data_IF_082306184243
#
_entry.id   IF_082306184243
#
_cell.length_a   1.000
_cell.length_b   1.000
_cell.length_c   1.000
_cell.angle_alpha   90.00
_cell.angle_beta   90.00
_cell.angle_gamma   90.00
#
_symmetry.space_group_name_H-M   'P 1'
#
loop_
_entity.id
_entity.type
_entity.pdbx_description
1 polymer ?
#
# COMPACT_ATOMS: atom_id res chain seq x y z
N UNK A 1 2.87 -1.14 26.90
CA UNK A 1 4.22 -2.38 27.53
C UNK A 1 5.05 -1.05 26.96
N UNK A 2 5.60 -0.57 28.64
CA UNK A 2 6.80 0.82 27.44
C UNK A 2 7.95 -0.09 27.36
N UNK A 3 8.87 0.03 26.60
CA UNK A 3 10.35 -0.29 26.22
C UNK A 3 11.11 0.54 25.98
N UNK A 4 12.06 0.75 27.17
CA UNK A 4 12.68 2.57 26.76
C UNK A 4 14.34 2.02 26.68
N UNK A 5 15.20 2.45 26.06
CA UNK A 5 16.67 2.00 26.01
C UNK A 5 17.32 3.48 26.22
N UNK A 6 18.25 3.06 27.02
CA UNK A 6 19.67 4.22 27.16
C UNK A 6 20.41 4.10 27.22
N UNK A 7 21.64 4.79 26.36
CA UNK A 7 22.70 4.53 26.55
C UNK A 7 23.62 4.99 28.14
N UNK A 8 24.10 4.25 28.53
CA UNK A 8 25.37 4.57 29.70
C UNK A 8 26.60 5.21 29.48
N UNK A 9 26.92 5.76 30.36
CA UNK A 9 28.28 6.72 30.45
C UNK A 9 29.56 5.89 29.56
N UNK A 10 29.38 4.72 30.20
CA UNK A 10 30.47 3.36 29.82
C UNK A 10 30.08 3.22 28.24
N UNK A 11 29.44 3.74 27.69
CA UNK A 11 28.92 2.96 26.46
C UNK A 11 27.72 2.25 25.80
N UNK A 12 27.60 1.43 26.96
CA UNK A 12 26.54 0.33 26.49
C UNK A 12 25.38 0.72 26.64
N UNK A 13 24.58 -0.43 26.59
CA UNK A 13 22.91 -0.06 26.15
C UNK A 13 21.90 -0.52 27.57
N UNK A 14 21.24 -0.38 27.92
CA UNK A 14 20.06 -0.14 29.00
C UNK A 14 19.02 -0.44 28.78
N UNK A 15 18.53 -1.85 28.61
CA UNK A 15 16.67 -1.74 27.92
C UNK A 15 15.98 -1.82 29.10
N UNK A 16 14.89 -0.98 29.57
CA UNK A 16 14.02 -1.18 30.80
C UNK A 16 12.84 -1.78 30.03
N UNK A 17 11.82 -3.08 30.30
CA UNK A 17 10.72 -3.22 29.78
C UNK A 17 9.72 -3.64 31.77
N UNK A 18 8.98 -2.79 31.68
CA UNK A 18 8.56 -2.62 32.86
C UNK A 18 9.20 -2.45 34.26
N UNK A 19 9.47 -3.81 35.04
CA UNK A 19 9.92 -3.50 35.81
C UNK A 19 11.88 -4.06 35.93
N UNK A 20 11.82 -4.51 34.57
CA UNK A 20 13.28 -5.76 34.02
C UNK A 20 14.19 -4.56 33.86
N UNK A 21 15.37 -4.44 34.06
CA UNK A 21 16.59 -3.60 33.76
C UNK A 21 17.33 -4.76 33.20
N UNK A 22 17.91 -4.60 32.16
CA UNK A 22 18.91 -5.15 31.44
C UNK A 22 20.08 -4.32 30.59
N UNK A 23 21.27 -4.79 31.22
CA UNK A 23 22.47 -4.32 30.97
C UNK A 23 22.88 -5.08 29.33
N UNK A 24 23.13 -4.72 28.08
CA UNK A 24 23.17 -4.93 27.36
C UNK A 24 24.26 -4.75 26.79
N UNK A 25 25.61 -5.93 26.99
CA UNK A 25 27.05 -5.45 26.18
C UNK A 25 26.87 -5.08 24.75
N UNK A 26 27.64 -4.77 24.45
CA UNK A 26 28.05 -3.91 23.20
C UNK A 26 28.42 -4.97 22.19
N UNK A 27 28.89 -6.27 22.27
CA UNK A 27 28.54 -7.55 21.19
C UNK A 27 27.28 -8.09 21.68
N UNK A 28 26.59 -8.14 22.57
CA UNK A 28 24.94 -8.91 22.99
C UNK A 28 24.59 -7.66 21.36
N UNK A 29 24.44 -6.68 21.57
CA UNK A 29 23.65 -5.40 20.76
C UNK A 29 24.66 -5.68 19.20
N UNK A 30 25.45 -6.52 19.14
CA UNK A 30 26.36 -6.48 17.83
C UNK A 30 25.40 -7.41 17.21
N UNK A 31 25.38 -8.55 17.41
CA UNK A 31 24.77 -10.28 17.57
C UNK A 31 23.32 -9.81 17.44
N UNK A 32 22.39 -8.84 18.04
CA UNK A 32 20.95 -9.27 18.24
C UNK A 32 20.67 -8.15 16.70
N UNK A 33 22.10 -7.02 16.30
CA UNK A 33 21.84 -6.67 14.90
C UNK A 33 22.22 -7.48 14.16
N UNK A 34 22.98 -8.49 14.22
CA UNK A 34 23.17 -9.28 12.77
C UNK A 34 21.94 -10.31 12.83
N UNK A 35 21.12 -10.59 14.08
CA UNK A 35 19.98 -11.64 13.45
C UNK A 35 19.00 -11.06 13.10
N UNK A 36 18.72 -9.85 13.73
CA UNK A 36 17.92 -8.84 12.88
C UNK A 36 18.01 -8.61 11.17
N UNK A 37 19.34 -7.96 11.09
CA UNK A 37 20.07 -8.06 9.73
C UNK A 37 19.91 -9.16 8.92
N UNK A 38 20.03 -10.49 9.37
CA UNK A 38 19.62 -11.66 8.46
C UNK A 38 18.49 -12.13 8.42
N UNK A 39 17.89 -11.75 9.11
CA UNK A 39 15.94 -12.06 9.86
C UNK A 39 15.43 -11.39 8.42
N UNK A 40 15.98 -9.76 8.18
CA UNK A 40 15.34 -8.78 7.67
C UNK A 40 15.99 -9.16 6.23
N UNK A 41 16.98 -9.45 6.08
CA UNK A 41 17.57 -9.47 4.87
C UNK A 41 17.93 -10.84 3.57
N UNK A 42 17.72 -12.62 4.84
CA UNK A 42 17.15 -13.22 3.78
C UNK A 42 15.95 -14.11 3.00
N UNK A 43 14.69 -13.39 3.77
CA UNK A 43 13.46 -13.56 2.85
C UNK A 43 13.45 -12.04 2.16
N UNK A 44 14.01 -10.92 2.28
CA UNK A 44 13.36 -10.06 1.58
C UNK A 44 13.47 -9.52 0.04
N UNK A 45 14.56 -10.22 -0.22
CA UNK A 45 14.79 -9.97 -2.18
C UNK A 45 13.68 -10.99 -2.29
N UNK A 46 13.26 -12.28 -2.66
CA UNK A 46 12.49 -13.15 -2.68
C UNK A 46 10.72 -12.61 -2.74
N UNK A 47 10.93 -11.86 -1.65
CA UNK A 47 9.71 -11.71 -0.91
C UNK A 47 9.37 -10.25 -1.68
N UNK A 48 10.19 -9.23 -2.07
CA UNK A 48 10.21 -8.12 -2.74
C UNK A 48 10.27 -8.47 -4.13
N UNK A 49 10.58 -9.48 -4.48
CA UNK A 49 10.44 -9.85 -6.29
C UNK A 49 8.92 -10.13 -6.12
N UNK A 50 8.92 -11.20 -5.25
CA UNK A 50 7.22 -11.58 -5.17
C UNK A 50 5.51 -9.92 -5.34
N UNK A 51 6.42 -9.50 -4.57
CA UNK A 51 5.55 -8.11 -4.34
C UNK A 51 5.52 -7.63 -5.79
N UNK A 52 6.88 -6.95 -6.07
CA UNK A 52 6.87 -6.43 -7.56
C UNK A 52 6.39 -6.99 -8.34
N UNK A 53 6.01 -8.17 -8.85
CA UNK A 53 5.14 -9.30 -9.53
C UNK A 53 3.96 -8.83 -8.86
N UNK A 54 3.00 -9.03 -7.87
CA UNK A 54 1.86 -8.51 -7.59
C UNK A 54 1.87 -7.34 -7.87
N UNK A 55 2.40 -6.60 -7.56
CA UNK A 55 2.29 -4.99 -8.01
C UNK A 55 2.17 -4.55 -9.46
N UNK A 56 2.94 -5.10 -10.26
CA UNK A 56 3.03 -5.17 -11.99
C UNK A 56 1.86 -5.49 -12.45
N UNK A 57 1.25 -7.24 -11.73
CA UNK A 57 -0.16 -7.46 -11.87
C UNK A 57 -1.22 -6.46 -11.88
N UNK A 58 -1.42 -5.68 -10.65
CA UNK A 58 -2.49 -4.86 -10.50
C UNK A 58 -2.25 -3.35 -10.84
N UNK A 59 -1.62 -3.20 -11.47
CA UNK A 59 -0.81 -2.11 -12.46
C UNK A 59 -1.81 -2.10 -13.31
N UNK A 60 -1.53 -3.69 -14.10
CA UNK A 60 -2.36 -4.07 -15.81
C UNK A 60 -4.08 -3.62 -15.22
N UNK A 61 -4.47 -4.54 -14.39
CA UNK A 61 -5.47 -4.45 -14.17
C UNK A 61 -5.94 -2.97 -13.72
N UNK A 62 -5.32 -1.76 -13.25
CA UNK A 62 -5.57 -0.64 -13.29
C UNK A 62 -5.83 0.37 -14.13
N UNK A 63 -4.84 -0.18 -15.73
CA UNK A 63 -4.59 0.44 -16.90
C UNK A 63 -5.79 -0.23 -17.53
N UNK A 64 -6.29 -1.37 -17.17
CA UNK A 64 -7.26 -1.63 -17.71
C UNK A 64 -8.82 -0.85 -17.54
N UNK A 65 -8.86 -0.06 -16.56
CA UNK A 65 -10.03 0.29 -16.17
C UNK A 65 -10.24 2.53 -17.19
N UNK A 66 -8.59 2.11 -17.88
CA UNK A 66 -8.90 3.70 -18.68
C UNK A 66 -9.81 3.50 -19.60
N UNK A 67 -9.73 2.44 -20.06
CA UNK A 67 -10.44 2.22 -21.58
C UNK A 67 -11.61 1.28 -21.21
N UNK A 68 -12.10 1.48 -20.09
CA UNK A 68 -13.50 0.61 -19.44
C UNK A 68 -14.81 1.97 -19.99
N UNK A 69 -15.86 1.32 -20.22
CA UNK A 69 -17.11 2.41 -20.63
C UNK A 69 -17.21 3.65 -18.90
N UNK A 70 -17.85 4.54 -19.47
CA UNK A 70 -17.58 5.65 -18.34
C UNK A 70 -18.74 5.30 -17.39
N UNK A 71 -19.70 4.36 -18.07
CA UNK A 71 -20.88 4.22 -16.77
C UNK A 71 -20.28 2.98 -15.66
N UNK A 72 -19.60 2.23 -16.55
CA UNK A 72 -19.16 1.21 -15.82
C UNK A 72 -18.18 1.60 -14.75
N UNK A 73 -17.15 3.02 -14.96
CA UNK A 73 -16.11 3.01 -14.07
C UNK A 73 -16.87 4.00 -12.71
N UNK A 74 -18.05 4.68 -13.41
CA UNK A 74 -18.98 5.14 -12.50
C UNK A 74 -19.71 4.36 -11.38
N UNK A 75 -20.42 3.03 -11.99
CA UNK A 75 -20.45 2.22 -10.63
C UNK A 75 -19.16 1.33 -10.29
N UNK A 76 -18.58 1.22 -10.89
CA UNK A 76 -17.01 0.73 -9.81
C UNK A 76 -16.74 1.81 -8.73
N UNK A 77 -16.42 3.03 -9.18
CA UNK A 77 -15.70 3.52 -8.41
C UNK A 77 -16.92 4.12 -6.93
N UNK A 78 -18.14 4.03 -7.03
CA UNK A 78 -19.01 3.73 -6.08
C UNK A 78 -19.11 2.97 -5.24
N UNK A 79 -18.78 1.62 -5.44
CA UNK A 79 -18.82 0.71 -4.62
C UNK A 79 -17.18 0.58 -3.93
N UNK A 80 -16.08 1.36 -4.36
CA UNK A 80 -14.92 1.42 -3.83
C UNK A 80 -14.88 2.17 -2.54
N UNK A 81 -14.18 1.98 -1.10
CA UNK A 81 -13.42 3.03 -0.23
C UNK A 81 -12.67 4.25 -1.20
N UNK A 82 -13.18 5.31 -0.26
CA UNK A 82 -11.86 6.51 -0.98
C UNK A 82 -10.75 5.70 -1.04
N UNK A 83 -10.08 5.01 -0.17
CA UNK A 83 -8.53 4.70 0.17
C UNK A 83 -8.34 3.74 -1.37
N UNK A 84 -9.22 2.36 -1.20
CA UNK A 84 -9.22 1.93 -2.53
C UNK A 84 -9.01 2.78 -3.64
N UNK A 85 -10.14 3.32 -3.81
CA UNK A 85 -10.19 4.38 -5.05
C UNK A 85 -9.35 5.40 -5.54
N UNK A 86 -8.16 5.70 -4.27
CA UNK A 86 -7.17 6.64 -4.59
C UNK A 86 -6.24 5.39 -4.77
N UNK A 87 -5.91 3.74 -4.19
CA UNK A 87 -4.65 3.27 -4.52
C UNK A 87 -5.19 2.55 -5.60
N UNK A 88 -6.07 2.47 -6.70
CA UNK A 88 -6.28 2.21 -7.86
C UNK A 88 -5.88 2.82 -8.64
N UNK A 89 -6.04 4.57 -8.51
CA UNK A 89 -5.99 5.64 -9.50
C UNK A 89 -4.12 5.68 -9.63
N UNK A 90 -3.68 5.40 -8.66
CA UNK A 90 -2.19 6.06 -8.11
C UNK A 90 -1.29 4.92 -8.78
N UNK A 91 -2.17 3.40 -9.05
CA UNK A 91 -1.05 2.37 -9.22
C UNK A 91 -1.59 2.17 -10.91
N UNK A 92 -2.64 3.01 -11.53
CA UNK A 92 -2.67 3.60 -12.91
C UNK A 92 -1.23 4.40 -13.55
N UNK A 93 -1.27 4.04 -14.69
CA UNK A 93 0.22 4.84 -15.27
C UNK A 93 -0.29 5.85 -15.78
N UNK A 94 0.38 6.87 -15.13
CA UNK A 94 0.32 8.60 -15.35
C UNK A 94 -1.12 9.04 -13.93
N UNK A 95 -1.74 9.95 -15.12
CA UNK A 95 -2.86 10.27 -14.31
C UNK A 95 -4.44 10.13 -15.11
N UNK A 96 -4.34 9.28 -16.05
CA UNK A 96 -5.41 9.08 -16.78
C UNK A 96 -6.46 8.71 -16.13
N UNK A 97 -6.44 7.66 -15.71
CA UNK A 97 -7.68 7.38 -14.83
C UNK A 97 -7.83 8.05 -13.65
N UNK A 98 -6.97 8.59 -13.04
CA UNK A 98 -7.37 9.48 -12.03
C UNK A 98 -8.64 10.53 -12.66
N UNK A 99 -8.08 11.33 -13.97
CA UNK A 99 -8.91 12.07 -14.97
C UNK A 99 -10.23 11.40 -15.35
N UNK A 100 -10.11 10.27 -15.85
CA UNK A 100 -11.54 9.47 -16.01
C UNK A 100 -12.56 9.22 -14.96
N UNK A 101 -12.19 8.96 -13.53
CA UNK A 101 -12.42 8.77 -12.31
C UNK A 101 -13.31 10.35 -12.40
N UNK A 102 -12.69 11.33 -12.29
CA UNK A 102 -12.66 12.67 -12.04
C UNK A 102 -14.11 12.91 -12.44
N UNK A 103 -13.94 12.57 -14.33
CA UNK A 103 -15.33 13.17 -15.04
C UNK A 103 -16.45 12.41 -15.01
N UNK A 104 -16.45 11.30 -14.43
CA UNK A 104 -17.23 10.16 -14.19
C UNK A 104 -18.52 10.44 -12.50
N UNK A 105 -17.62 11.46 -11.75
CA UNK A 105 -18.01 11.30 -10.54
C UNK A 105 -18.97 12.68 -10.50
N UNK A 106 -19.73 12.73 -9.32
CA UNK A 106 -20.51 14.13 -9.15
C UNK A 106 -19.74 15.08 -8.58
N UNK A 107 -19.65 16.18 -8.74
CA UNK A 107 -19.25 17.40 -8.59
C UNK A 107 -18.57 17.12 -7.14
N UNK A 108 -19.72 16.84 -6.00
CA UNK A 108 -18.98 16.74 -4.71
C UNK A 108 -17.88 15.29 -4.26
N UNK A 109 -18.19 14.29 -4.97
CA UNK A 109 -18.08 12.86 -4.80
C UNK A 109 -16.31 13.34 -5.85
N UNK A 110 -16.29 13.64 -6.82
CA UNK A 110 -14.70 14.19 -7.36
C UNK A 110 -13.99 14.95 -6.69
N UNK A 111 -14.64 15.98 -5.90
CA UNK A 111 -13.95 16.78 -4.90
C UNK A 111 -12.92 16.61 -3.60
N UNK A 112 -13.86 15.26 -3.07
CA UNK A 112 -13.49 14.58 -2.08
C UNK A 112 -12.48 13.41 -2.76
N UNK A 113 -12.65 12.82 -3.45
CA UNK A 113 -11.63 12.08 -4.46
C UNK A 113 -10.39 12.81 -4.72
N UNK A 114 -10.44 13.61 -5.14
CA UNK A 114 -9.39 15.21 -5.28
C UNK A 114 -8.44 15.19 -4.21
N UNK A 115 -9.26 15.69 -3.13
CA UNK A 115 -8.31 15.97 -1.96
C UNK A 115 -7.94 14.64 -0.97
N UNK A 116 -9.07 13.24 -0.87
CA UNK A 116 -8.07 12.04 -0.71
C UNK A 116 -7.07 11.90 -1.35
N UNK A 117 -6.72 11.79 -2.93
CA UNK A 117 -5.92 11.66 -4.02
C UNK A 117 -4.44 12.65 -3.03
N UNK A 118 -4.86 13.48 -3.14
CA UNK A 118 -3.49 14.61 -2.50
C UNK A 118 -3.04 14.38 -1.02
N UNK A 119 -3.99 13.85 -0.18
CA UNK A 119 -3.47 13.32 1.17
C UNK A 119 -2.97 12.29 1.52
N UNK A 120 -3.20 11.67 0.68
CA UNK A 120 -2.50 10.24 0.25
C UNK A 120 -1.36 10.27 -0.45
N UNK A 121 -0.49 11.06 -0.22
CA UNK A 121 1.14 11.28 -0.92
C UNK A 121 1.74 9.56 -1.19
N UNK A 122 1.61 9.24 0.17
CA UNK A 122 2.08 7.97 -0.07
C UNK A 122 1.84 6.94 0.59
N UNK A 123 1.58 5.50 -0.74
CA UNK A 123 0.78 4.30 0.01
C UNK A 123 2.03 3.63 -0.17
N UNK A 124 2.27 2.65 0.93
CA UNK A 124 3.03 1.55 0.85
C UNK A 124 2.78 0.52 0.33
N UNK A 125 3.78 0.43 -0.44
CA UNK A 125 3.44 -1.21 -1.64
C UNK A 125 2.69 -2.38 -1.20
N UNK A 126 2.79 -2.87 0.20
CA UNK A 126 1.89 -3.35 0.87
C UNK A 126 0.38 -2.84 1.56
N UNK A 127 0.21 -1.92 1.68
CA UNK A 127 -0.94 -1.47 1.46
C UNK A 127 -1.97 -1.13 0.27
N UNK A 128 -0.73 -0.91 -0.95
CA UNK A 128 -0.95 -1.56 -2.08
C UNK A 128 -2.16 -2.15 -2.80
N UNK A 129 -0.88 -3.87 -2.02
CA UNK A 129 -1.56 -5.02 -2.30
C UNK A 129 -2.91 -4.96 -1.90
N UNK A 130 -2.95 -4.86 -0.63
CA UNK A 130 -4.27 -5.59 0.22
C UNK A 130 -5.38 -4.44 -0.25
N UNK A 131 -5.57 -3.53 -0.50
CA UNK A 131 -6.21 -2.52 -1.78
C UNK A 131 -6.46 -3.09 -2.67
N UNK A 132 -5.87 -3.65 -3.49
CA UNK A 132 -6.12 -4.19 -4.76
C UNK A 132 -6.62 -5.63 -4.30
N UNK A 133 -6.20 -6.20 -3.65
CA UNK A 133 -6.69 -7.71 -3.48
C UNK A 133 -8.26 -7.46 -3.03
N UNK A 134 -8.90 -6.38 -2.05
CA UNK A 134 -10.07 -6.08 -2.20
C UNK A 134 -10.87 -5.89 -3.26
N UNK A 135 -10.41 -5.01 -4.19
CA UNK A 135 -10.58 -4.26 -5.35
C UNK A 135 -10.79 -5.39 -6.53
N UNK A 136 -9.75 -5.95 -6.65
CA UNK A 136 -9.49 -6.92 -7.79
C UNK A 136 -10.88 -7.97 -8.37
N UNK A 137 -12.01 -8.23 -7.16
CA UNK A 137 -13.23 -8.52 -7.89
C UNK A 137 -14.04 -7.87 -8.57
N UNK A 138 -14.12 -6.34 -8.38
CA UNK A 138 -14.84 -5.55 -8.55
C UNK A 138 -14.38 -5.15 -10.20
N UNK A 139 -12.98 -4.94 -10.46
CA UNK A 139 -12.05 -4.54 -11.25
C UNK A 139 -12.46 -5.58 -13.02
N UNK A 140 -12.54 -7.32 -11.83
CA UNK A 140 -13.34 -8.17 -13.26
C UNK A 140 -14.29 -8.11 -13.30
N UNK A 141 -15.12 -7.73 -12.67
CA UNK A 141 -16.96 -7.87 -12.85
C UNK A 141 -17.47 -6.91 -14.13
N UNK A 142 -16.24 -5.81 -13.51
CA UNK A 142 -16.35 -4.22 -15.10
C UNK A 142 -15.69 -5.02 -15.77
N UNK A 143 -15.01 -5.39 -15.72
CA UNK A 143 -14.08 -6.04 -17.28
C UNK A 143 -15.13 -6.97 -18.20
N UNK A 144 -15.78 -7.46 -17.10
CA UNK A 144 -16.94 -8.72 -17.85
C UNK A 144 -18.09 -7.74 -18.69
N UNK A 145 -18.18 -6.91 -18.01
CA UNK A 145 -19.89 -5.84 -18.04
C UNK A 145 -18.81 -4.97 -19.58
N UNK A 146 -17.44 -4.51 -19.74
CA UNK A 146 -17.32 -3.74 -20.68
C UNK A 146 -17.52 -4.86 -21.97
N UNK A 147 -17.28 -6.23 -22.15
CA UNK A 147 -17.39 -7.04 -23.13
C UNK A 147 -18.96 -7.53 -23.24
N UNK A 148 -19.53 -7.23 -22.48
CA UNK A 148 -21.08 -7.45 -22.83
C UNK A 148 -21.59 -6.28 -23.57
N UNK A 149 -20.49 -5.25 -23.72
CA UNK A 149 -21.08 -4.22 -24.13
C UNK A 149 -20.14 -3.66 -25.32
N UNK A 150 -18.95 -4.33 -25.46
CA UNK A 150 -18.34 -4.12 -26.84
C UNK A 150 -18.78 -4.85 -28.11
#
# INVERSE_FOLDING_TARGET
MEISAKRTETGEYLLEIGYVTIELPREAVSGLQQIISKRLGQGSDVDQQALQKKLKVYRDLANKLVSTDDRIIQQVALQMSPEQLVTVAKLAEGERLFHKIMRNMSRQNGKQFQEDYQELTKITEQQACVNMEKVVPLIRKAAQQQKSIS
#
